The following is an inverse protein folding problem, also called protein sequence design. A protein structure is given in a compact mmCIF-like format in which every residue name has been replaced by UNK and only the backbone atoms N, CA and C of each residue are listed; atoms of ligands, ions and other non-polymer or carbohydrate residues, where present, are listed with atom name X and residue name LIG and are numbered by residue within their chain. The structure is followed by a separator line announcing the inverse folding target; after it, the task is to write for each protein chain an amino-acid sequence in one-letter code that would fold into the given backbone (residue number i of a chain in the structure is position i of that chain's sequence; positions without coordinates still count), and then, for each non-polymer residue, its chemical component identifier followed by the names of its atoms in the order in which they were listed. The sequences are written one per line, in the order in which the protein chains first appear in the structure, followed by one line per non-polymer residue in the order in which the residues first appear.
data_IF_285209438203
#
_entry.id   IF_285209438203
#
_cell.length_a   1.000
_cell.length_b   1.000
_cell.length_c   1.000
_cell.angle_alpha   90.00
_cell.angle_beta   90.00
_cell.angle_gamma   90.00
#
_symmetry.space_group_name_H-M   'P 1'
#
loop_
_entity.id
_entity.type
_entity.pdbx_description
1 polymer ?
#
# COMPACT_ATOMS: atom_id res chain seq x y z
N UNK A 1 5.11 -1.13 -5.70
CA UNK A 1 4.56 0.08 -3.72
C UNK A 1 3.94 0.94 -3.88
N UNK A 2 3.78 2.36 -5.18
CA UNK A 2 2.81 3.16 -5.12
C UNK A 2 1.59 2.73 -5.17
N UNK A 3 1.27 1.81 -5.92
CA UNK A 3 0.20 1.15 -5.92
C UNK A 3 -0.08 0.09 -4.79
N UNK A 4 0.20 -0.41 -4.33
CA UNK A 4 0.08 -1.11 -2.51
C UNK A 4 -0.34 -0.06 -1.49
N UNK A 5 0.10 1.06 -1.70
CA UNK A 5 -0.12 2.45 -0.71
C UNK A 5 -1.45 2.69 -0.90
N UNK A 6 -1.75 3.13 -2.47
CA UNK A 6 -3.11 3.96 -3.05
C UNK A 6 -4.20 2.78 -2.89
N UNK A 7 -3.99 1.43 -2.76
CA UNK A 7 -5.12 0.68 -2.95
C UNK A 7 -5.53 0.96 -1.02
N UNK A 8 -4.72 0.76 -0.08
CA UNK A 8 -5.25 0.98 1.04
C UNK A 8 -5.42 2.51 1.45
N UNK A 9 -4.71 3.63 0.92
CA UNK A 9 -5.76 4.97 1.59
C UNK A 9 -6.90 5.28 1.00
N UNK A 10 -7.07 4.68 -0.41
CA UNK A 10 -8.76 4.64 -1.11
C UNK A 10 -9.27 3.69 -0.54
N UNK A 11 -9.11 2.65 -0.41
CA UNK A 11 -10.37 1.46 -0.30
C UNK A 11 -10.84 1.48 1.39
N UNK A 12 -9.38 1.06 1.88
CA UNK A 12 -9.41 1.14 3.55
C UNK A 12 -10.65 1.82 4.11
N UNK A 13 -10.77 3.21 3.62
CA UNK A 13 -11.92 4.56 4.48
C UNK A 13 -13.00 3.39 4.26
N UNK A 14 -13.31 3.21 2.98
CA UNK A 14 -15.04 2.94 2.32
C UNK A 14 -15.27 1.68 2.94
N UNK A 15 -14.04 0.46 2.80
CA UNK A 15 -14.28 -0.46 4.01
C UNK A 15 -15.02 -0.34 5.59
N UNK A 16 -14.07 0.43 6.20
CA UNK A 16 -14.51 1.07 7.50
C UNK A 16 -15.86 2.10 7.69
N UNK A 17 -16.11 2.88 6.92
CA UNK A 17 -17.09 3.47 7.17
C UNK A 17 -18.65 2.60 6.17
N UNK A 18 -18.59 2.29 4.58
CA UNK A 18 -18.94 2.07 3.92
C UNK A 18 -19.66 0.20 4.63
N UNK A 19 -18.71 -0.53 4.95
CA UNK A 19 -18.99 -1.96 5.35
C UNK A 19 -19.28 -2.70 7.09
N UNK A 20 -18.20 -1.48 7.76
CA UNK A 20 -18.19 -2.29 8.97
C UNK A 20 -18.99 -0.35 9.93
N UNK A 21 -19.58 0.06 8.74
CA UNK A 21 -20.03 1.11 9.60
C UNK A 21 -19.90 2.64 10.50
N UNK A 22 -18.35 2.02 10.65
CA UNK A 22 -17.91 3.27 11.58
C UNK A 22 -17.96 4.18 10.99
N UNK A 23 -17.34 5.88 11.99
CA UNK A 23 -17.43 7.05 11.27
C UNK A 23 -16.29 7.40 10.77
N UNK A 24 -16.13 8.58 10.20
CA UNK A 24 -15.53 9.37 9.46
C UNK A 24 -13.69 9.36 10.03
N UNK A 25 -14.69 9.85 11.26
CA UNK A 25 -13.10 9.80 12.41
C UNK A 25 -12.12 8.30 12.43
N UNK A 26 -12.72 7.18 12.59
CA UNK A 26 -12.48 5.89 12.71
C UNK A 26 -11.40 5.89 11.64
N UNK A 27 -11.91 6.00 10.44
CA UNK A 27 -11.46 5.83 9.19
C UNK A 27 -10.13 6.55 8.89
N UNK A 28 -10.00 7.84 9.43
CA UNK A 28 -9.09 9.60 9.32
C UNK A 28 -7.87 8.41 10.50
N UNK A 29 -8.56 8.04 11.81
CA UNK A 29 -7.37 7.57 12.73
C UNK A 29 -6.44 6.57 12.48
N UNK A 30 -7.34 5.79 11.28
CA UNK A 30 -6.56 3.94 10.80
C UNK A 30 -5.74 4.84 9.75
N UNK A 31 -6.18 5.61 8.78
CA UNK A 31 -4.97 6.42 7.92
C UNK A 31 -4.10 7.17 9.02
N UNK A 32 -4.26 7.83 9.70
CA UNK A 32 -3.49 8.11 10.47
C UNK A 32 -1.81 7.41 10.57
N UNK A 33 -2.31 6.35 11.45
CA UNK A 33 -1.20 4.65 11.62
C UNK A 33 -0.31 4.45 10.45
N UNK A 34 -0.98 4.47 9.23
CA UNK A 34 0.19 4.72 7.88
C UNK A 34 1.19 5.90 7.77
N UNK A 35 0.43 7.31 8.24
CA UNK A 35 1.41 8.33 7.80
C UNK A 35 1.93 8.51 8.68
N UNK A 36 2.02 7.57 10.25
CA UNK A 36 2.68 7.41 11.26
C UNK A 36 3.92 6.76 10.98
N UNK A 37 3.75 5.48 10.74
CA UNK A 37 4.25 3.97 10.32
C UNK A 37 5.30 4.59 9.25
N UNK A 38 5.44 5.05 8.23
CA UNK A 38 6.10 5.30 6.93
C UNK A 38 7.56 6.77 7.61
N UNK A 39 7.42 7.61 8.25
CA UNK A 39 7.96 8.57 8.64
C UNK A 39 9.16 7.84 9.84
N UNK A 40 8.39 6.86 10.68
CA UNK A 40 9.09 6.17 11.47
C UNK A 40 10.04 5.05 10.95
N UNK A 41 9.58 4.32 10.35
CA UNK A 41 10.60 3.35 9.29
C UNK A 41 11.01 4.04 8.26
N UNK A 42 11.20 4.87 8.11
CA UNK A 42 11.78 5.79 7.07
C UNK A 42 13.07 5.86 7.83
N UNK A 43 13.37 6.92 9.00
CA UNK A 43 14.26 7.08 9.99
C UNK A 43 14.90 5.98 10.28
N UNK A 44 14.36 4.57 10.51
CA UNK A 44 14.68 3.65 10.93
C UNK A 44 15.88 3.02 9.45
N UNK A 45 15.17 2.88 8.46
CA UNK A 45 15.79 2.65 7.60
C UNK A 45 17.43 2.64 6.89
N UNK A 46 17.73 3.92 7.35
CA UNK A 46 18.95 4.42 7.21
C UNK A 46 19.89 3.75 8.22
N UNK A 47 19.50 3.62 9.66
CA UNK A 47 20.25 2.83 10.81
C UNK A 47 20.06 1.12 10.03
N UNK A 48 18.68 0.68 9.79
CA UNK A 48 19.16 -0.91 9.13
C UNK A 48 20.14 -1.12 8.17
N UNK A 49 20.35 -0.57 6.84
CA UNK A 49 21.08 -0.18 5.75
C UNK A 49 22.60 -0.46 6.02
N UNK A 50 22.95 0.36 7.01
CA UNK A 50 23.86 0.63 7.58
C UNK A 50 24.39 -0.99 8.43
N UNK A 51 23.66 -1.70 9.44
CA UNK A 51 23.68 -2.68 9.88
C UNK A 51 23.55 -4.00 8.82
N UNK A 52 23.05 -3.94 8.29
CA UNK A 52 22.56 -5.40 7.56
C UNK A 52 23.02 -4.98 6.04
N UNK A 53 21.70 -4.61 5.46
CA UNK A 53 22.24 -4.45 3.64
C UNK A 53 20.80 -3.56 3.08
N UNK A 54 21.12 -3.30 1.82
CA UNK A 54 19.83 -2.96 1.11
C UNK A 54 18.81 -3.77 0.53
N UNK A 55 19.84 -4.64 0.56
CA UNK A 55 18.69 -6.02 0.34
C UNK A 55 17.75 -6.57 1.34
N UNK A 56 18.28 -6.46 2.24
CA UNK A 56 17.72 -7.00 3.82
C UNK A 56 16.71 -5.75 4.12
N UNK A 57 16.82 -5.12 4.34
CA UNK A 57 15.91 -3.98 4.70
C UNK A 57 15.07 -3.60 3.80
N UNK A 58 15.11 -3.69 2.17
CA UNK A 58 14.15 -3.86 0.83
C UNK A 58 13.02 -5.09 1.07
N UNK A 59 13.46 -5.79 1.76
CA UNK A 59 12.87 -7.67 1.79
C UNK A 59 11.80 -7.33 3.43
N UNK A 60 12.59 -7.01 4.30
CA UNK A 60 11.42 -6.74 5.64
C UNK A 60 10.67 -5.43 4.89
N UNK A 61 10.58 -4.26 4.03
CA UNK A 61 9.75 -3.66 3.94
C UNK A 61 8.87 -4.44 3.00
N UNK A 62 9.62 -4.88 1.85
CA UNK A 62 7.86 -5.85 1.30
C UNK A 62 7.61 -7.03 2.26
N UNK A 63 8.00 -7.57 2.86
CA UNK A 63 7.21 -8.54 3.99
C UNK A 63 6.32 -7.45 4.35
N UNK A 64 6.09 -6.48 5.42
CA UNK A 64 5.32 -6.19 5.75
C UNK A 64 4.48 -5.36 4.98
N UNK A 65 4.51 -4.72 3.80
CA UNK A 65 3.80 -4.72 3.00
C UNK A 65 2.34 -6.27 2.69
N UNK A 66 3.39 -6.71 2.31
CA UNK A 66 2.60 -7.98 2.14
C UNK A 66 1.46 -8.23 3.16
N UNK A 67 2.30 -8.86 4.32
CA UNK A 67 1.30 -9.29 5.64
C UNK A 67 0.27 -8.25 6.00
N UNK A 68 0.87 -7.02 5.57
CA UNK A 68 -0.22 -6.14 5.72
C UNK A 68 -1.81 -6.00 4.69
N UNK A 69 -1.25 -6.36 3.80
CA UNK A 69 -2.41 -6.74 2.67
C UNK A 69 -2.63 -7.85 3.15
N UNK A 70 -2.37 -9.21 3.86
CA UNK A 70 -2.70 -10.48 4.11
C UNK A 70 -3.69 -10.28 5.01
N UNK A 71 -3.56 -9.20 6.41
CA UNK A 71 -4.26 -8.88 7.35
C UNK A 71 -5.71 -8.13 6.84
N UNK A 72 -5.71 -7.29 5.67
CA UNK A 72 -6.72 -6.86 4.99
C UNK A 72 -7.57 -7.74 4.35
N UNK A 73 -7.08 -8.90 4.11
CA UNK A 73 -8.04 -9.85 3.21
C UNK A 73 -8.98 -10.67 4.79
N UNK A 74 -8.47 -10.58 5.76
CA UNK A 74 -8.67 -11.18 6.83
C UNK A 74 -10.19 -10.59 7.75
N UNK A 75 -10.24 -8.98 7.14
CA UNK A 75 -11.15 -7.94 7.70
C UNK A 75 -12.67 -8.29 7.19
N UNK A 76 -12.98 -8.38 8.56
CA UNK A 76 -14.78 -8.88 8.09
C UNK A 76 -15.75 -7.72 8.37
N UNK A 77 -16.99 -7.37 8.35
CA UNK A 77 -18.00 -6.62 8.34
C UNK A 77 -17.91 -6.15 10.10
N UNK A 78 -17.88 -7.41 10.35
CA UNK A 78 -18.78 -7.73 12.16
C UNK A 78 -16.96 -7.56 13.10
N UNK A 79 -15.98 -7.42 12.01
CA UNK A 79 -14.15 -7.35 13.03
C UNK A 79 -14.24 -5.96 13.40
N UNK A 80 -13.18 -6.21 14.69
CA UNK A 80 -12.94 -4.98 14.91
C UNK A 80 -11.79 -4.36 14.17
N UNK A 81 -11.97 -2.81 14.66
CA UNK A 81 -11.28 -1.73 13.64
C UNK A 81 -9.58 -2.06 14.15
N UNK A 82 -9.03 -2.87 15.10
CA UNK A 82 -7.79 -3.26 15.32
C UNK A 82 -6.81 -3.62 14.04
N UNK A 83 -7.40 -4.75 13.81
CA UNK A 83 -7.08 -5.64 12.37
C UNK A 83 -7.12 -4.78 11.46
N UNK A 84 -7.84 -3.44 10.74
CA UNK A 84 -7.35 -2.35 9.74
C UNK A 84 -6.54 -1.03 10.41
N UNK A 85 -5.93 -1.07 11.81
CA UNK A 85 -5.38 -0.29 12.14
C UNK A 85 -3.81 -1.12 11.79
N UNK A 86 -3.85 -1.92 12.36
CA UNK A 86 -2.34 -2.66 12.58
C UNK A 86 -1.95 -3.53 11.49
N UNK A 87 -2.92 -3.67 10.24
CA UNK A 87 -2.42 -3.66 9.22
C UNK A 87 -1.98 -2.35 7.93
N UNK A 88 -2.77 -1.14 8.13
CA UNK A 88 -2.23 0.14 7.72
C UNK A 88 -1.19 0.63 8.05
N UNK A 89 -0.69 0.34 9.45
CA UNK A 89 0.85 0.96 10.25
C UNK A 89 1.40 -0.13 9.62
N UNK A 90 1.09 -1.33 9.51
CA UNK A 90 2.59 -2.04 8.95
C UNK A 90 2.74 -1.89 7.43
N UNK A 91 1.41 -1.71 6.30
CA UNK A 91 1.74 -1.45 5.15
C UNK A 91 2.37 0.42 5.07
N UNK A 92 2.35 1.42 6.03
CA UNK A 92 3.08 2.65 6.34
C UNK A 92 4.18 2.21 6.47
N UNK A 93 4.44 1.21 7.59
CA UNK A 93 5.98 1.09 7.82
C UNK A 93 6.71 0.27 6.77
N UNK A 94 6.56 -0.69 5.80
CA UNK A 94 6.42 -1.06 4.65
C UNK A 94 7.14 -0.25 3.78
N UNK A 95 6.23 0.66 3.34
CA UNK A 95 6.32 1.84 2.36
C UNK A 95 7.36 2.38 2.78
N UNK A 96 7.72 3.02 4.30
CA UNK A 96 8.92 3.98 4.85
C UNK A 96 10.43 3.09 4.44
N UNK A 97 10.34 1.74 4.67
CA UNK A 97 11.73 0.79 4.55
C UNK A 97 11.63 0.93 3.12
N UNK A 98 11.14 0.27 2.22
CA UNK A 98 11.02 0.42 0.89
C UNK A 98 11.60 1.44 -0.17
N UNK A 99 10.60 2.35 0.39
CA UNK A 99 11.02 3.58 -0.64
C UNK A 99 12.21 4.23 -0.43
N UNK A 100 12.61 4.33 0.92
CA UNK A 100 13.99 4.68 1.55
C UNK A 100 15.34 4.36 1.20
N UNK A 101 14.63 2.62 0.23
CA UNK A 101 16.33 1.47 0.26
C UNK A 101 16.22 1.92 -0.71
N UNK A 102 15.04 1.94 -1.62
CA UNK A 102 14.92 1.87 -3.08
C UNK A 102 16.01 3.19 -3.18
N UNK A 103 15.48 4.26 -3.07
CA UNK A 103 16.38 5.79 -3.29
C UNK A 103 17.54 6.06 -3.24
N UNK A 104 17.85 5.09 -1.96
CA UNK A 104 19.06 5.31 -1.58
C UNK A 104 20.18 4.72 -2.31
N UNK A 105 19.33 3.20 -2.72
CA UNK A 105 20.57 2.33 -3.40
C UNK A 105 20.40 2.71 -4.94
N UNK A 106 19.56 3.76 -5.89
CA UNK A 106 19.54 4.09 -6.94
C UNK A 106 20.70 5.16 -7.01
N UNK A 107 20.53 6.04 -5.55
CA UNK A 107 21.55 7.31 -5.33
C UNK A 107 22.95 6.78 -5.30
N UNK A 108 23.61 5.51 -4.95
CA UNK A 108 24.56 4.90 -4.78
C UNK A 108 25.16 4.26 -5.45
N UNK A 109 24.11 4.11 -6.41
CA UNK A 109 24.46 3.47 -7.83
C UNK A 109 24.61 4.41 -8.99
N UNK A 110 24.59 5.62 -8.52
CA UNK A 110 24.69 6.43 -9.56
C UNK A 110 25.61 7.60 -9.88
N UNK A 111 26.35 8.08 -10.80
CA UNK A 111 27.02 8.74 -10.42
C UNK A 111 26.92 9.59 -9.94
N UNK A 112 28.05 11.29 -9.39
CA UNK A 112 27.37 12.27 -8.87
C UNK A 112 26.73 13.43 -9.41
N UNK A 113 27.24 13.14 -10.65
CA UNK A 113 26.91 14.41 -11.62
C UNK A 113 24.62 13.79 -12.44
N UNK A 114 24.89 12.63 -12.42
CA UNK A 114 23.30 12.60 -12.17
C UNK A 114 22.61 11.70 -11.58
N UNK A 115 22.73 11.92 -10.26
CA UNK A 115 21.97 11.19 -9.07
C UNK A 115 20.88 11.96 -8.71
N UNK A 116 20.79 13.38 -9.50
CA UNK A 116 19.53 13.91 -9.52
C UNK A 116 18.11 13.57 -10.46
N UNK A 117 18.94 13.61 -11.71
CA UNK A 117 18.12 12.86 -12.73
C UNK A 117 17.95 11.01 -12.21
N UNK A 118 18.74 9.88 -11.60
CA UNK A 118 18.11 9.29 -10.87
C UNK A 118 16.85 8.77 -9.97
N UNK A 119 16.93 9.80 -9.31
CA UNK A 119 16.16 10.07 -8.21
C UNK A 119 15.15 10.68 -8.85
N UNK A 120 15.00 11.95 -9.40
CA UNK A 120 13.63 12.19 -10.48
C UNK A 120 12.94 10.91 -11.31
N UNK A 121 13.93 9.98 -11.60
CA UNK A 121 12.95 8.75 -12.54
C UNK A 121 12.54 7.77 -11.85
N UNK A 122 13.41 7.70 -10.21
CA UNK A 122 12.76 6.76 -9.36
C UNK A 122 11.06 7.19 -9.00
N UNK A 123 11.07 8.35 -8.74
CA UNK A 123 10.19 9.31 -8.05
C UNK A 123 9.09 8.97 -9.38
N UNK A 124 9.58 9.19 -10.31
CA UNK A 124 8.07 9.14 -11.49
C UNK A 124 7.87 7.75 -11.87
N UNK A 125 9.01 7.02 -12.03
CA UNK A 125 8.34 5.65 -11.99
C UNK A 125 7.50 5.11 -10.62
N UNK A 126 7.50 5.81 -9.67
CA UNK A 126 6.67 5.33 -8.05
C UNK A 126 5.20 5.86 -8.74
N UNK A 127 5.16 7.58 -9.05
CA UNK A 127 3.92 8.43 -9.51
C UNK A 127 3.01 7.34 -10.80
N UNK A 128 4.27 6.70 -11.67
CA UNK A 128 2.92 5.87 -12.79
C UNK A 128 2.52 4.78 -12.23
N UNK A 129 3.59 3.90 -11.42
CA UNK A 129 3.12 2.96 -10.89
C UNK A 129 2.08 2.80 -9.94
N UNK A 130 1.91 4.36 -8.72
CA UNK A 130 0.64 4.34 -8.08
C UNK A 130 -0.86 4.66 -8.82
N UNK A 131 -0.26 5.27 -10.46
CA UNK A 131 -1.34 6.18 -10.99
C UNK A 131 -2.53 4.26 -12.17
N UNK A 132 -1.49 3.63 -12.50
CA UNK A 132 -1.87 2.37 -13.13
C UNK A 132 -2.64 1.65 -12.28
N UNK A 133 -1.32 1.77 -10.51
CA UNK A 133 -2.54 0.50 -9.91
C UNK A 133 -3.60 1.06 -9.08
N UNK A 134 -3.83 2.41 -8.89
CA UNK A 134 -5.10 2.95 -8.73
C UNK A 134 -6.19 2.39 -9.54
N UNK A 135 -6.02 2.33 -11.01
CA UNK A 135 -6.94 2.66 -11.66
C UNK A 135 -7.22 0.70 -12.13
N UNK A 136 -5.66 -0.16 -11.80
CA UNK A 136 -6.40 -0.99 -12.14
C UNK A 136 -7.33 -1.68 -10.82
N UNK A 137 -6.70 -1.39 -9.36
CA UNK A 137 -7.50 -1.44 -8.05
C UNK A 137 -9.00 -1.03 -8.45
N UNK A 138 -9.45 0.45 -8.97
CA UNK A 138 -11.09 0.71 -9.37
C UNK A 138 -11.69 0.18 -10.23
N UNK A 139 -10.88 -0.01 -11.58
CA UNK A 139 -11.43 -0.99 -12.31
C UNK A 139 -12.07 -2.63 -11.38
N UNK A 140 -11.05 -2.94 -10.87
CA UNK A 140 -11.37 -4.27 -9.61
C UNK A 140 -12.24 -4.06 -9.42
N UNK A 141 -12.35 -2.71 -8.56
CA UNK A 141 -13.95 -2.96 -7.30
C UNK A 141 -15.13 -2.40 -8.60
N UNK A 142 -14.57 -1.71 -9.48
CA UNK A 142 -16.19 -1.47 -10.13
C UNK A 142 -16.57 -2.58 -11.13
N UNK A 143 -16.14 -3.17 -11.72
CA UNK A 143 -16.40 -4.82 -12.48
C UNK A 143 -17.10 -5.81 -11.84
N UNK A 144 -16.50 -5.95 -10.46
CA UNK A 144 -16.84 -6.45 -9.39
C UNK A 144 -18.27 -6.44 -8.59
N UNK A 145 -18.30 -4.84 -8.68
CA UNK A 145 -19.84 -3.89 -8.21
C UNK A 145 -20.54 -4.77 -9.45
N UNK A 146 -20.58 -3.86 -10.37
CA UNK A 146 -21.48 -4.65 -11.38
C UNK A 146 -21.84 -5.59 -11.75
N UNK A 147 -20.63 -7.04 -11.55
CA UNK A 147 -21.32 -8.25 -11.55
C UNK A 147 -22.15 -8.35 -10.45
N UNK A 148 -22.10 -7.86 -9.46
CA UNK A 148 -22.65 -8.57 -8.02
C UNK A 148 -23.94 -7.63 -8.16
N UNK A 149 -24.00 -6.57 -7.95
CA UNK A 149 -25.30 -5.63 -7.99
C UNK A 149 -25.27 -4.79 -9.29
N UNK A 150 -25.80 -5.22 -10.38
CA UNK A 150 -26.18 -4.14 -11.78
C UNK A 150 -27.34 -3.84 -11.97
N UNK A 151 -28.58 -3.67 -10.73
CA UNK A 151 -29.17 -2.93 -10.41
C UNK A 151 -29.09 -1.92 -9.64
N UNK A 152 -28.20 -1.48 -8.82
CA UNK A 152 -27.66 -0.92 -7.99
C UNK A 152 -26.50 0.49 -8.15
N UNK A 153 -27.46 1.50 -8.63
CA UNK A 153 -26.44 2.75 -8.76
C UNK A 153 -25.75 3.11 -7.46
N UNK A 154 -24.13 3.26 -7.44
CA UNK A 154 -23.54 3.23 -6.60
C UNK A 154 -23.47 3.22 -5.69
N UNK A 155 -23.57 1.94 -5.37
CA UNK A 155 -23.71 0.60 -4.31
C UNK A 155 -22.92 1.30 -2.85
N UNK A 156 -21.49 1.79 -3.13
CA UNK A 156 -20.26 2.29 -2.47
C UNK A 156 -21.00 3.53 -1.62
N UNK A 157 -21.63 4.67 -2.40
CA UNK A 157 -21.93 6.16 -2.19
C UNK A 157 -23.35 5.61 -0.86
N UNK A 158 -24.42 4.25 -1.58
CA UNK A 158 -25.50 4.46 -0.71
C UNK A 158 -24.89 3.63 0.86
N UNK A 159 -23.97 2.93 1.02
CA UNK A 159 -23.67 2.19 1.99
C UNK A 159 -22.87 3.85 2.96
N UNK A 160 -22.29 4.62 2.34
CA UNK A 160 -21.78 5.46 3.24
C UNK A 160 -22.70 6.45 3.34
N UNK A 161 -24.06 7.01 2.97
CA UNK A 161 -24.82 8.02 3.26
C UNK A 161 -25.94 7.43 4.50
N UNK A 162 -25.77 7.81 5.41
CA UNK A 162 -26.18 7.89 6.48
C UNK A 162 -27.72 7.38 6.46
N UNK A 163 -28.18 8.36 5.93
CA UNK A 163 -29.65 8.80 5.76
C UNK A 163 -30.81 7.52 4.78
N UNK A 164 -29.75 7.64 3.51
CA UNK A 164 -30.05 6.01 2.76
C UNK A 164 -29.89 4.99 3.41
N UNK A 165 -28.76 4.67 4.22
CA UNK A 165 -28.43 3.22 5.18
C UNK A 165 -29.59 3.53 6.22
N UNK A 166 -30.21 4.23 7.27
CA UNK A 166 -31.18 3.77 7.91
C UNK A 166 -32.38 4.04 6.92
N UNK A 167 -32.77 4.11 6.01
CA UNK A 167 -34.15 3.86 5.07
C UNK A 167 -34.08 2.44 4.60
N UNK A 168 -33.17 1.96 4.16
CA UNK A 168 -32.95 0.19 3.98
C UNK A 168 -33.72 -0.58 4.71
N UNK A 169 -33.93 -1.22 4.55
CA UNK A 169 -34.90 -2.57 5.09
C UNK A 169 -33.54 -3.44 5.74
N UNK A 170 -33.41 -3.64 6.98
CA UNK A 170 -32.19 -4.58 7.62
C UNK A 170 -31.40 -5.88 6.55
N UNK A 171 -32.49 -6.46 6.18
CA UNK A 171 -32.48 -7.76 4.92
C UNK A 171 -31.23 -7.24 3.64
N UNK A 172 -31.99 -5.92 2.95
CA UNK A 172 -31.14 -5.32 1.69
C UNK A 172 -30.20 -4.52 2.32
N UNK A 173 -30.00 -4.11 3.58
CA UNK A 173 -28.69 -3.14 3.93
C UNK A 173 -27.68 -4.44 3.97
N UNK A 174 -27.88 -5.86 4.59
CA UNK A 174 -27.43 -6.86 4.92
C UNK A 174 -26.52 -7.57 3.92
N UNK A 175 -27.47 -7.47 2.64
CA UNK A 175 -26.81 -8.00 1.39
C UNK A 175 -26.06 -6.81 0.97
N UNK A 176 -26.51 -5.91 0.81
CA UNK A 176 -25.63 -4.81 0.15
C UNK A 176 -24.26 -4.82 0.91
N UNK A 177 -24.06 -4.93 2.60
CA UNK A 177 -22.91 -5.16 2.85
C UNK A 177 -21.79 -5.90 2.57
N UNK A 178 -22.86 -7.54 2.51
CA UNK A 178 -21.88 -8.41 2.11
C UNK A 178 -21.11 -8.00 0.65
N UNK A 179 -21.90 -8.09 -0.12
CA UNK A 179 -21.59 -7.41 -1.69
C UNK A 179 -20.31 -6.92 -1.97
N UNK A 180 -20.73 -5.74 -1.42
CA UNK A 180 -19.73 -4.73 -0.95
C UNK A 180 -18.30 -5.02 -0.36
N UNK A 181 -17.82 -5.61 0.84
CA UNK A 181 -17.60 -6.15 1.64
C UNK A 181 -16.86 -7.55 0.10
N UNK A 182 -17.28 -8.14 -0.32
CA UNK A 182 -16.80 -9.31 -1.22
C UNK A 182 -15.90 -8.21 -2.19
N UNK A 183 -16.12 -7.18 -2.80
CA UNK A 183 -15.75 -6.72 -4.17
C UNK A 183 -14.90 -5.74 -3.39
N UNK A 184 -14.73 -5.31 -2.29
CA UNK A 184 -13.17 -5.07 -1.39
C UNK A 184 -12.26 -5.91 -1.26
N UNK A 185 -12.68 -7.33 -0.94
CA UNK A 185 -11.59 -7.83 -0.77
C UNK A 185 -11.13 -8.63 -1.78
N UNK A 186 -11.67 -8.43 -3.58
CA UNK A 186 -11.11 -8.44 -4.15
C UNK A 186 -9.90 -7.56 -4.65
N UNK A 187 -10.21 -5.93 -4.55
CA UNK A 187 -9.33 -4.91 -3.95
C UNK A 187 -8.07 -5.50 -3.41
N UNK A 188 -8.44 -5.77 -2.02
CA UNK A 188 -7.45 -6.14 -0.98
C UNK A 188 -6.26 -7.33 -1.33
N UNK A 189 -6.90 -8.43 -2.46
CA UNK A 189 -6.22 -9.08 -3.05
C UNK A 189 -5.44 -9.16 -4.08
N UNK A 190 -5.82 -8.01 -4.88
CA UNK A 190 -4.90 -7.47 -6.51
C UNK A 190 -3.94 -6.82 -5.38
N UNK A 191 -3.96 -5.74 -4.56
CA UNK A 191 -2.81 -4.82 -3.93
C UNK A 191 -1.99 -6.05 -3.02
N UNK A 192 -2.38 -6.87 -2.22
CA UNK A 192 -1.82 -8.28 -1.81
C UNK A 192 -1.06 -8.50 -2.65
N UNK A 193 -0.86 -9.39 -3.94
CA UNK A 193 -0.38 -9.78 -5.39
C UNK A 193 0.71 -8.52 -5.57
N UNK A 194 0.13 -7.10 -6.15
CA UNK A 194 1.48 -6.11 -6.05
C UNK A 194 2.52 -6.14 -5.31
N UNK A 195 2.34 -6.06 -4.03
CA UNK A 195 3.07 -6.57 -2.92
C UNK A 195 3.81 -7.61 -2.89
N UNK A 196 3.37 -8.37 -3.54
CA UNK A 196 4.12 -9.54 -3.66
C UNK A 196 5.20 -9.80 -4.73
N UNK A 197 4.92 -8.56 -5.90
CA UNK A 197 5.80 -8.45 -6.75
C UNK A 197 6.69 -6.94 -6.21
N UNK A 198 6.55 -6.43 -5.24
CA UNK A 198 7.44 -5.74 -4.77
C UNK A 198 8.19 -6.62 -4.20
N UNK A 199 8.03 -7.59 -3.57
CA UNK A 199 9.02 -8.27 -3.06
C UNK A 199 10.01 -9.48 -3.83
N UNK A 200 9.50 -9.28 -5.11
CA UNK A 200 9.96 -10.06 -5.84
C UNK A 200 11.34 -9.32 -6.50
N UNK A 201 10.64 -7.95 -6.43
CA UNK A 201 11.78 -6.80 -7.06
C UNK A 201 13.01 -6.41 -5.94
N UNK A 202 12.34 -6.53 -4.35
CA UNK A 202 13.27 -6.30 -4.08
C UNK A 202 14.71 -8.03 -3.51
N UNK A 203 14.13 -8.74 -3.76
CA UNK A 203 15.23 -9.90 -3.99
C UNK A 203 16.42 -9.57 -4.88
N UNK A 204 16.21 -8.90 -6.03
CA UNK A 204 16.82 -8.51 -7.47
C UNK A 204 17.68 -7.08 -6.97
N UNK A 205 17.80 -6.43 -5.59
CA UNK A 205 18.18 -5.20 -5.32
C UNK A 205 19.91 -6.18 -5.05
N UNK A 206 20.89 -5.85 -5.23
CA UNK A 206 22.46 -5.89 -5.01
C UNK A 206 22.03 -6.09 -3.35
N UNK A 207 23.30 -7.14 -2.95
CA UNK A 207 22.92 -6.58 -0.97
C UNK A 207 23.66 -5.56 -0.49
N UNK A 208 25.27 -5.27 -1.46
CA UNK A 208 26.05 -3.98 -1.56
C UNK A 208 25.97 -3.14 -2.43
N UNK A 209 25.89 -1.75 -2.31
CA UNK A 209 26.44 -0.98 -3.40
C UNK A 209 27.51 -0.77 -3.59
N UNK A 210 28.40 -1.03 -4.08
CA UNK A 210 29.90 -0.35 -4.32
C UNK A 210 29.87 1.06 -4.51
N UNK A 211 30.55 1.70 -3.58
CA UNK A 211 30.98 3.03 -3.86
C UNK A 211 31.65 3.16 -5.28
N UNK A 212 31.71 4.00 -6.48
CA UNK A 212 32.10 4.05 -7.56
C UNK A 212 33.24 4.78 -7.61
N UNK A 213 33.72 4.85 -6.57
CA UNK A 213 35.17 5.69 -6.11
C UNK A 213 36.51 4.73 -6.04
N UNK A 214 36.19 3.64 -5.49
CA UNK A 214 37.53 2.58 -5.11
C UNK A 214 38.31 2.19 -6.77
N UNK A 215 37.54 1.96 -7.58
CA UNK A 215 38.08 1.27 -9.01
C UNK A 215 38.62 2.17 -9.60
N UNK A 216 38.16 3.57 -9.84
CA UNK A 216 39.95 4.80 -10.14
C UNK A 216 40.64 4.82 -9.66
N UNK A 217 40.91 4.75 -8.35
CA UNK A 217 42.38 4.98 -7.84
C UNK A 217 43.35 3.69 -8.31
N UNK A 218 42.54 2.41 -7.79
CA UNK A 218 42.99 1.21 -8.35
C UNK A 218 43.44 1.30 -9.88
N UNK A 219 42.95 1.74 -10.74
CA UNK A 219 43.89 1.96 -12.38
C UNK A 219 44.71 3.14 -12.51
N UNK A 220 45.03 3.75 -11.74
CA UNK A 220 45.47 4.93 -11.60
C UNK A 220 47.24 4.87 -11.02
N UNK A 221 47.24 4.21 -10.07
CA UNK A 221 48.21 3.25 -9.30
C UNK A 221 49.22 2.35 -10.03
#
# INVERSE_FOLDING_TARGET
IGAAMMGISAFLPTFIQGVMGGSPLEAGTTLALMSIGWPLASTLSGRLMLMTSYRATALLGALLLVAGGLILLMLQPTGGLLWGRVAAFMVGAGMGLCNTTFLVSVQNAAHYSIRGIATACTVFTRMVGSAIGTAILGATLNLNLQWRLPEVDDPVQRLMEPAVRQSMGSEALAQLIQQVAASLHWVFLVSALVSLLALAAAMLIPARCRPQGEGEEAEQA
#
